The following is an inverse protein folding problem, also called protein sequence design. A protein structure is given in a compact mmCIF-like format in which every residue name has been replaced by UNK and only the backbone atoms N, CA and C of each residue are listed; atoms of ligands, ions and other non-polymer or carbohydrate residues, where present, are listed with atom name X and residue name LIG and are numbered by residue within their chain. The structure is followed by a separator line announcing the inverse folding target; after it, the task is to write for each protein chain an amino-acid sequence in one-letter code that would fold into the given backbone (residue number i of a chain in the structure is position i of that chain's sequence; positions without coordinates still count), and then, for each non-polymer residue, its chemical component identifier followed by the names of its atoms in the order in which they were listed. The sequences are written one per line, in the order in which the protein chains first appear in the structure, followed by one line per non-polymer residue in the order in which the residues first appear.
data_IF_084833238904
#
_entry.id   IF_084833238904
#
_cell.length_a   1.000
_cell.length_b   1.000
_cell.length_c   1.000
_cell.angle_alpha   90.00
_cell.angle_beta   90.00
_cell.angle_gamma   90.00
#
_symmetry.space_group_name_H-M   'P 1'
#
loop_
_entity.id
_entity.type
_entity.pdbx_description
1 polymer ?
#
# COMPACT_ATOMS: atom_id res chain seq x y z
N UNK A 1 66.00 -28.29 51.23
CA UNK A 1 64.37 -28.88 51.48
C UNK A 1 64.12 -27.54 51.03
N UNK A 2 62.93 -27.26 49.79
CA UNK A 2 61.99 -26.46 49.97
C UNK A 2 61.07 -27.10 48.65
N UNK A 3 59.52 -27.61 49.34
CA UNK A 3 58.84 -28.32 48.31
C UNK A 3 58.16 -27.55 47.35
N UNK A 4 57.49 -28.19 46.52
CA UNK A 4 56.96 -27.83 45.34
C UNK A 4 55.52 -27.58 45.28
N UNK A 5 54.92 -26.91 45.75
CA UNK A 5 53.12 -26.66 45.42
C UNK A 5 53.30 -25.38 44.76
N UNK A 6 52.07 -26.03 43.70
CA UNK A 6 51.12 -24.92 43.10
C UNK A 6 51.60 -24.66 41.35
N UNK A 7 50.48 -25.78 40.60
CA UNK A 7 50.32 -25.54 39.24
C UNK A 7 48.86 -26.62 39.43
N UNK A 8 47.97 -25.81 39.83
CA UNK A 8 46.28 -26.01 39.12
C UNK A 8 46.17 -25.04 38.64
N UNK A 9 45.96 -24.35 37.73
CA UNK A 9 45.31 -23.24 37.18
C UNK A 9 44.00 -24.47 36.06
N UNK A 10 42.81 -24.18 36.96
CA UNK A 10 41.50 -25.23 36.23
C UNK A 10 41.24 -23.78 35.51
N UNK A 11 41.35 -24.66 34.57
CA UNK A 11 40.45 -23.89 32.93
C UNK A 11 39.17 -24.83 32.95
N UNK A 12 38.48 -24.25 33.64
CA UNK A 12 36.98 -24.60 33.98
C UNK A 12 36.48 -24.41 32.34
N UNK A 13 35.99 -25.10 31.31
CA UNK A 13 35.30 -24.53 30.10
C UNK A 13 34.66 -24.36 30.35
N UNK A 14 33.40 -22.91 30.20
CA UNK A 14 32.23 -22.63 30.47
C UNK A 14 31.46 -23.57 29.80
N UNK A 15 30.19 -23.55 30.64
CA UNK A 15 29.34 -24.53 30.45
C UNK A 15 28.28 -24.49 29.18
N UNK A 16 28.48 -25.55 28.71
CA UNK A 16 27.45 -25.70 27.10
C UNK A 16 26.40 -24.50 26.76
N UNK A 17 25.89 -24.69 27.85
CA UNK A 17 24.39 -23.57 27.95
C UNK A 17 24.93 -22.33 27.92
N UNK A 18 26.11 -21.70 28.27
CA UNK A 18 26.29 -20.56 27.53
C UNK A 18 27.12 -20.28 26.90
N UNK A 19 27.91 -21.31 26.14
CA UNK A 19 28.80 -21.25 24.93
C UNK A 19 27.27 -21.31 23.73
N UNK A 20 26.46 -21.91 23.98
CA UNK A 20 24.98 -22.04 23.24
C UNK A 20 24.05 -20.61 23.15
N UNK A 21 24.44 -19.76 24.62
CA UNK A 21 23.85 -18.58 24.82
C UNK A 21 24.85 -17.57 24.45
N UNK A 22 25.61 -17.76 23.76
CA UNK A 22 26.85 -16.75 23.71
C UNK A 22 26.74 -17.14 21.84
N UNK A 23 26.47 -18.12 21.52
CA UNK A 23 26.38 -17.97 19.92
C UNK A 23 25.11 -17.28 19.92
N UNK A 24 23.61 -17.42 20.37
CA UNK A 24 22.32 -17.06 20.45
C UNK A 24 22.24 -15.44 20.86
N UNK A 25 23.74 -14.62 21.27
CA UNK A 25 23.40 -13.28 21.26
C UNK A 25 23.64 -12.48 20.19
N UNK A 26 23.93 -12.96 18.27
CA UNK A 26 23.60 -12.55 17.81
C UNK A 26 22.07 -11.88 17.59
N UNK A 27 21.97 -10.37 17.74
CA UNK A 27 20.94 -9.68 17.46
C UNK A 27 19.19 -10.30 17.36
N UNK A 28 18.72 -10.82 17.78
CA UNK A 28 17.35 -11.99 17.48
C UNK A 28 16.49 -10.72 17.72
N UNK A 29 15.72 -10.77 16.35
CA UNK A 29 14.30 -9.86 16.40
C UNK A 29 13.66 -10.88 16.55
N UNK A 30 12.15 -10.40 17.63
CA UNK A 30 10.99 -11.21 17.32
C UNK A 30 10.40 -10.93 15.80
N UNK A 31 10.46 -9.94 14.97
CA UNK A 31 9.67 -9.31 13.73
C UNK A 31 11.11 -9.01 12.77
N UNK A 32 10.95 -9.19 11.72
CA UNK A 32 12.03 -8.23 10.40
C UNK A 32 11.02 -7.98 9.55
N UNK A 33 10.74 -6.67 9.23
CA UNK A 33 9.42 -6.58 8.48
C UNK A 33 10.07 -5.99 7.10
N UNK A 34 9.60 -6.34 5.76
CA UNK A 34 10.46 -5.98 4.61
C UNK A 34 9.62 -5.07 3.93
N UNK A 35 10.16 -4.10 3.59
CA UNK A 35 9.71 -3.11 3.17
C UNK A 35 9.00 -1.65 3.74
N UNK A 36 9.36 -0.54 3.94
CA UNK A 36 9.09 0.83 4.17
C UNK A 36 7.98 1.48 3.80
N UNK A 37 6.96 0.38 3.24
CA UNK A 37 6.08 1.57 2.59
C UNK A 37 4.60 1.65 4.00
N UNK A 38 3.45 2.04 3.43
CA UNK A 38 2.75 2.17 4.57
C UNK A 38 2.12 1.32 5.15
N UNK A 39 2.38 0.10 4.85
CA UNK A 39 1.97 -1.41 5.20
C UNK A 39 2.88 -2.06 6.34
N UNK A 40 4.07 -1.77 6.08
CA UNK A 40 5.48 -2.51 6.27
C UNK A 40 5.36 -1.54 8.08
N UNK A 41 5.55 0.02 7.72
CA UNK A 41 5.30 0.72 8.67
C UNK A 41 4.66 0.79 10.01
N UNK A 42 3.02 0.48 9.78
CA UNK A 42 2.44 0.26 10.57
C UNK A 42 2.50 -1.05 11.28
N UNK A 43 2.64 -1.98 10.46
CA UNK A 43 2.71 -3.24 10.95
C UNK A 43 3.84 -3.32 12.26
N UNK A 44 5.09 -2.53 11.67
CA UNK A 44 6.51 -2.55 12.55
C UNK A 44 6.06 -1.75 13.82
N UNK A 45 5.68 -0.97 13.50
CA UNK A 45 4.73 -0.08 14.97
C UNK A 45 4.36 -0.36 15.93
N UNK A 46 2.93 -1.24 15.24
CA UNK A 46 2.11 -1.80 16.13
C UNK A 46 2.86 -3.37 16.87
N UNK A 47 3.40 -3.71 15.76
CA UNK A 47 4.35 -5.47 16.93
C UNK A 47 5.51 -4.49 17.91
N UNK A 48 5.98 -3.77 18.10
CA UNK A 48 6.96 -2.76 18.45
C UNK A 48 6.26 -2.77 20.14
N UNK A 49 5.19 -1.45 19.43
CA UNK A 49 4.17 -0.69 20.46
C UNK A 49 3.68 -2.14 21.65
N UNK A 50 3.54 -3.88 20.98
CA UNK A 50 2.94 -4.92 21.90
C UNK A 50 4.77 -5.29 22.45
N UNK A 51 5.77 -4.43 22.35
CA UNK A 51 6.59 -5.13 23.09
C UNK A 51 7.69 -5.63 22.90
N UNK A 52 7.47 -6.72 21.54
CA UNK A 52 7.95 -7.42 20.52
C UNK A 52 9.24 -6.60 19.57
N UNK A 53 10.45 -7.10 19.77
CA UNK A 53 11.54 -6.55 19.67
C UNK A 53 11.38 -6.30 17.67
N UNK A 54 11.63 -5.48 17.17
CA UNK A 54 11.30 -5.19 15.72
C UNK A 54 11.99 -4.55 14.56
N UNK A 55 12.55 -5.01 13.91
CA UNK A 55 13.50 -4.19 12.61
C UNK A 55 13.02 -3.80 11.59
N UNK A 56 12.91 -2.81 10.78
CA UNK A 56 12.19 -2.45 9.73
C UNK A 56 13.43 -2.82 8.48
N UNK A 57 13.66 -3.14 7.55
CA UNK A 57 14.42 -2.92 6.30
C UNK A 57 13.72 -2.34 5.30
N UNK A 58 14.05 -1.26 4.58
CA UNK A 58 13.99 -0.71 3.68
C UNK A 58 15.16 -0.12 2.13
N UNK A 59 14.66 -0.62 1.14
CA UNK A 59 15.48 -0.78 0.38
C UNK A 59 16.19 0.89 0.07
N UNK A 60 15.63 1.38 -0.17
CA UNK A 60 15.12 2.81 -0.61
C UNK A 60 15.91 3.99 0.52
N UNK A 61 16.19 5.03 0.40
CA UNK A 61 16.87 6.01 1.50
C UNK A 61 15.65 6.70 2.52
N UNK A 62 14.38 6.44 2.01
CA UNK A 62 12.97 7.16 2.72
C UNK A 62 12.40 5.87 2.79
N UNK A 63 11.33 6.42 4.02
CA UNK A 63 9.70 5.69 4.12
C UNK A 63 8.74 6.13 3.34
N UNK A 64 7.97 5.73 2.65
CA UNK A 64 7.04 5.39 1.62
C UNK A 64 7.04 6.32 0.34
N UNK A 65 8.39 5.99 -0.11
CA UNK A 65 8.68 6.91 -1.40
C UNK A 65 8.37 6.00 -2.82
N UNK A 66 7.34 4.77 -2.42
CA UNK A 66 7.16 3.84 -3.94
C UNK A 66 5.43 4.26 -3.91
N UNK A 67 4.71 3.17 -3.99
CA UNK A 67 3.39 3.14 -3.93
C UNK A 67 2.26 4.10 -2.84
N UNK A 68 3.27 3.84 -1.63
CA UNK A 68 2.51 4.33 -0.89
C UNK A 68 2.64 6.04 -0.93
N UNK A 69 3.76 6.51 -1.91
CA UNK A 69 3.17 7.85 -2.43
C UNK A 69 2.57 8.18 -3.39
N UNK A 70 3.01 7.66 -4.34
CA UNK A 70 2.60 7.17 -6.21
C UNK A 70 1.24 6.43 -6.24
N UNK A 71 0.32 7.01 -5.86
CA UNK A 71 -1.30 6.80 -5.80
C UNK A 71 -2.18 7.79 -5.76
N UNK A 72 -3.56 7.61 -5.54
CA UNK A 72 -4.49 8.95 -6.24
C UNK A 72 -5.02 9.75 -4.70
N UNK A 73 -3.77 9.24 -3.64
CA UNK A 73 -4.34 10.00 -2.49
C UNK A 73 -5.92 10.02 -1.61
N UNK A 74 -6.85 8.89 -2.22
CA UNK A 74 -7.76 8.72 -1.58
C UNK A 74 -8.23 7.77 -0.27
N UNK A 75 -8.65 8.67 0.86
CA UNK A 75 -9.39 7.47 1.60
C UNK A 75 -10.80 7.33 1.83
N UNK A 76 -10.91 5.72 1.13
CA UNK A 76 -12.21 5.27 0.13
C UNK A 76 -13.04 5.55 1.71
N UNK A 77 -14.44 5.51 1.22
CA UNK A 77 -15.60 5.30 2.04
C UNK A 77 -16.96 4.72 1.50
N UNK A 78 -16.50 3.46 0.72
CA UNK A 78 -17.31 2.57 -0.27
C UNK A 78 -17.24 2.83 -1.29
N UNK A 79 -18.28 4.30 -1.57
CA UNK A 79 -18.30 4.54 -3.13
C UNK A 79 -18.13 3.89 -4.25
N UNK A 80 -16.57 3.58 -4.19
CA UNK A 80 -15.77 3.09 -5.10
C UNK A 80 -16.20 1.77 -5.55
N UNK A 81 -16.87 0.77 -4.62
CA UNK A 81 -17.11 -0.49 -5.06
C UNK A 81 -18.29 -0.78 -5.12
N UNK A 82 -19.42 -0.22 -5.75
CA UNK A 82 -20.90 -0.58 -5.62
C UNK A 82 -21.39 -2.14 -6.25
N UNK A 83 -20.35 -2.78 -6.46
CA UNK A 83 -20.66 -3.95 -7.37
C UNK A 83 -19.70 -5.25 -6.07
N UNK A 84 -18.96 -4.64 -4.90
CA UNK A 84 -18.68 -5.79 -4.36
C UNK A 84 -19.12 -4.70 -2.65
N UNK A 85 -19.99 -6.11 -2.34
CA UNK A 85 -20.24 -5.36 -0.97
C UNK A 85 -19.47 -5.37 -0.05
N UNK A 86 -18.70 -6.19 0.07
CA UNK A 86 -17.69 -6.60 1.58
C UNK A 86 -16.70 -5.51 1.24
N UNK A 87 -16.56 -5.58 0.14
CA UNK A 87 -15.06 -4.46 -0.54
C UNK A 87 -15.99 -2.73 0.68
N UNK A 88 -17.16 -2.65 -0.08
CA UNK A 88 -17.59 -1.24 0.14
C UNK A 88 -17.88 -1.18 1.56
N UNK A 89 -18.13 -2.41 2.13
CA UNK A 89 -18.65 -2.32 3.61
C UNK A 89 -17.31 -2.11 4.80
N UNK A 90 -15.83 -2.63 4.50
CA UNK A 90 -14.70 -2.90 4.96
C UNK A 90 -14.57 -1.65 4.90
N UNK A 91 -14.30 -0.51 3.58
CA UNK A 91 -13.71 1.15 3.93
C UNK A 91 -14.50 1.32 4.40
N UNK A 92 -16.32 1.42 4.58
CA UNK A 92 -16.82 2.52 5.36
C UNK A 92 -16.86 2.22 6.69
N UNK A 93 -16.32 0.58 7.35
CA UNK A 93 -16.35 0.74 8.53
C UNK A 93 -14.34 1.29 9.15
N UNK A 94 -13.59 1.32 8.17
CA UNK A 94 -12.59 1.70 8.20
C UNK A 94 -12.43 3.11 8.42
N UNK A 95 -13.20 3.95 7.44
CA UNK A 95 -12.92 5.39 7.37
C UNK A 95 -12.97 5.98 8.33
N UNK A 96 -13.89 6.28 9.81
CA UNK A 96 -13.84 7.14 10.64
C UNK A 96 -12.16 6.37 11.35
N UNK A 97 -12.24 5.35 11.25
CA UNK A 97 -10.30 4.96 11.87
C UNK A 97 -9.43 5.30 11.18
N UNK A 98 -9.69 5.46 10.07
CA UNK A 98 -8.46 6.10 9.31
C UNK A 98 -8.10 7.43 9.58
N UNK A 99 -9.57 8.25 9.52
CA UNK A 99 -9.30 9.60 9.35
C UNK A 99 -9.24 10.18 10.90
N UNK A 100 -8.96 9.50 11.59
CA UNK A 100 -9.12 9.80 13.37
C UNK A 100 -7.08 9.25 13.42
N UNK A 101 -7.15 8.46 12.78
CA UNK A 101 -5.87 7.66 13.73
C UNK A 101 -4.38 8.95 12.51
N UNK A 102 -5.09 9.46 11.66
CA UNK A 102 -4.26 9.63 10.41
C UNK A 102 -4.94 11.52 10.53
N UNK A 103 -5.55 12.22 11.06
CA UNK A 103 -5.98 13.01 11.22
C UNK A 103 -5.23 14.60 10.62
N UNK A 104 -4.08 14.71 10.83
CA UNK A 104 -3.20 15.55 10.15
C UNK A 104 -2.78 15.40 8.86
N UNK A 105 -2.75 14.46 8.26
CA UNK A 105 -2.29 14.14 6.91
C UNK A 105 -3.91 14.29 6.40
N UNK A 106 -4.91 14.25 6.83
CA UNK A 106 -6.30 14.20 6.42
C UNK A 106 -6.51 15.58 5.50
N UNK A 107 -6.91 15.43 4.18
CA UNK A 107 -7.40 16.88 3.73
C UNK A 107 -8.94 16.36 3.48
N UNK A 108 -10.03 17.48 3.85
CA UNK A 108 -11.27 17.70 3.40
C UNK A 108 -11.91 18.66 3.13
N UNK A 109 -11.38 19.43 2.87
CA UNK A 109 -11.67 20.56 2.42
C UNK A 109 -12.27 21.00 1.11
N UNK A 110 -12.56 19.79 0.64
CA UNK A 110 -13.13 19.94 -1.11
C UNK A 110 -14.45 18.87 -1.28
N UNK A 111 -15.29 19.32 -2.10
CA UNK A 111 -16.44 18.84 -2.66
C UNK A 111 -16.03 17.68 -3.27
N UNK A 112 -16.21 16.22 -3.22
CA UNK A 112 -16.47 15.21 -3.25
C UNK A 112 -17.83 14.68 -4.40
N UNK A 113 -17.56 14.49 -5.80
CA UNK A 113 -18.87 14.00 -6.59
C UNK A 113 -18.70 12.65 -7.00
N UNK A 114 -19.63 11.76 -6.84
CA UNK A 114 -19.81 10.54 -8.37
C UNK A 114 -20.54 10.96 -9.08
N UNK A 115 -20.26 10.56 -10.47
CA UNK A 115 -21.19 10.80 -11.60
C UNK A 115 -21.27 9.73 -12.04
N UNK A 116 -22.34 9.03 -12.55
CA UNK A 116 -22.63 7.83 -13.25
C UNK A 116 -23.28 8.25 -15.12
N UNK A 117 -22.40 7.81 -15.78
CA UNK A 117 -22.79 8.00 -17.10
C UNK A 117 -24.02 6.99 -17.61
N UNK A 118 -25.13 7.50 -18.45
CA UNK A 118 -26.32 7.33 -18.71
C UNK A 118 -25.63 5.79 -19.86
N UNK A 119 -24.33 5.43 -20.52
CA UNK A 119 -24.13 4.42 -21.00
C UNK A 119 -22.61 3.58 -20.84
N UNK A 120 -22.44 2.85 -20.90
CA UNK A 120 -20.93 1.56 -20.08
C UNK A 120 -21.01 1.80 -19.09
N UNK A 121 -21.94 2.79 -18.19
CA UNK A 121 -21.91 2.02 -16.64
C UNK A 121 -22.32 0.67 -16.25
N UNK A 122 -21.57 0.11 -15.58
CA UNK A 122 -21.94 -1.28 -14.87
C UNK A 122 -22.92 -1.15 -13.89
N UNK A 123 -23.44 0.31 -13.68
CA UNK A 123 -24.40 0.43 -12.37
C UNK A 123 -25.39 1.67 -12.75
N UNK A 124 -26.42 1.63 -12.83
CA UNK A 124 -27.26 3.01 -13.01
C UNK A 124 -27.38 3.69 -11.87
N UNK A 125 -27.82 5.21 -11.56
CA UNK A 125 -27.64 6.07 -11.09
C UNK A 125 -28.80 5.49 -9.51
N UNK A 126 -29.61 5.27 -10.04
CA UNK A 126 -30.47 4.40 -8.99
C UNK A 126 -29.69 3.46 -8.18
N UNK A 127 -29.32 2.41 -8.83
CA UNK A 127 -28.74 1.03 -8.26
C UNK A 127 -27.35 1.77 -7.55
N UNK A 128 -26.83 2.75 -8.05
CA UNK A 128 -25.59 3.65 -6.77
C UNK A 128 -26.57 4.10 -5.86
N UNK A 129 -27.02 4.73 -5.78
CA UNK A 129 -27.85 5.33 -4.86
C UNK A 129 -28.47 4.31 -3.69
N UNK A 130 -29.26 3.28 -4.05
CA UNK A 130 -30.18 2.71 -3.11
C UNK A 130 -29.06 1.63 -2.57
N UNK A 131 -27.45 1.28 -3.25
CA UNK A 131 -26.78 0.95 -2.57
C UNK A 131 -25.83 1.47 -1.28
N UNK A 132 -25.33 2.59 -2.02
CA UNK A 132 -24.65 3.52 -0.91
C UNK A 132 -25.98 3.81 0.00
N UNK A 133 -27.06 4.10 0.20
CA UNK A 133 -28.01 4.20 1.69
C UNK A 133 -27.78 2.62 1.93
N UNK A 134 -27.77 1.47 1.54
CA UNK A 134 -27.88 0.31 2.23
C UNK A 134 -26.52 0.12 2.82
N UNK A 135 -25.36 0.21 2.70
CA UNK A 135 -24.23 0.27 3.31
C UNK A 135 -23.84 1.55 4.36
N UNK A 136 -24.69 2.46 4.12
CA UNK A 136 -25.00 3.67 5.32
C UNK A 136 -24.23 4.75 5.04
N UNK A 137 -23.39 4.56 3.60
CA UNK A 137 -22.36 6.13 2.95
C UNK A 137 -23.01 6.83 3.30
N UNK A 138 -23.20 8.94 3.22
CA UNK A 138 -23.32 9.52 3.18
C UNK A 138 -23.81 9.74 1.99
N UNK A 139 -24.99 9.92 1.73
CA UNK A 139 -25.17 10.60 0.07
C UNK A 139 -25.98 11.37 -0.19
N UNK A 140 -25.66 12.61 -1.20
CA UNK A 140 -26.53 13.45 -1.56
C UNK A 140 -26.81 13.77 -2.93
N UNK A 141 -27.59 14.28 -3.08
CA UNK A 141 -27.95 14.80 -4.67
C UNK A 141 -26.97 16.19 -4.70
N UNK A 142 -26.54 16.10 -5.89
CA UNK A 142 -25.56 17.49 -6.59
C UNK A 142 -26.28 18.36 -6.41
N UNK A 143 -26.23 19.87 -6.51
CA UNK A 143 -26.60 20.84 -6.59
C UNK A 143 -26.89 21.12 -8.10
N UNK A 144 -27.52 21.94 -8.22
CA UNK A 144 -27.98 22.39 -9.93
C UNK A 144 -26.50 22.71 -10.54
N UNK A 145 -25.71 23.46 -10.00
CA UNK A 145 -24.10 24.55 -10.21
C UNK A 145 -23.33 23.35 -10.39
N UNK A 146 -23.21 22.09 -9.15
CA UNK A 146 -22.74 21.16 -9.53
C UNK A 146 -22.98 19.91 -10.50
N UNK A 147 -24.12 20.05 -10.90
CA UNK A 147 -24.33 19.25 -12.32
C UNK A 147 -24.36 19.71 -13.28
N UNK A 148 -24.52 20.97 -13.47
CA UNK A 148 -23.92 21.92 -15.16
C UNK A 148 -22.77 21.78 -15.46
N UNK A 149 -21.66 21.71 -14.31
CA UNK A 149 -20.18 20.61 -14.36
C UNK A 149 -20.15 19.96 -15.59
N UNK A 150 -21.05 19.20 -15.95
CA UNK A 150 -21.36 17.87 -16.58
C UNK A 150 -22.05 17.58 -17.84
N UNK A 151 -21.46 16.99 -18.62
CA UNK A 151 -22.22 16.86 -20.17
C UNK A 151 -23.28 15.92 -20.12
N UNK A 152 -24.89 16.88 -19.86
CA UNK A 152 -25.98 16.24 -19.42
C UNK A 152 -26.92 15.37 -20.74
N UNK A 153 -25.98 14.93 -21.70
CA UNK A 153 -25.93 14.29 -22.43
C UNK A 153 -25.49 13.04 -22.05
N UNK A 154 -24.46 12.59 -20.99
CA UNK A 154 -23.25 11.54 -21.05
C UNK A 154 -23.71 11.06 -19.67
N UNK A 155 -24.09 12.05 -18.37
CA UNK A 155 -24.32 12.10 -17.29
C UNK A 155 -25.68 11.59 -16.84
N UNK A 156 -26.32 10.55 -16.50
CA UNK A 156 -27.44 10.15 -15.98
C UNK A 156 -27.65 10.79 -14.57
N UNK A 157 -26.85 10.82 -13.56
CA UNK A 157 -27.14 11.57 -12.02
C UNK A 157 -25.24 11.97 -11.69
N UNK A 158 -25.63 12.59 -10.49
CA UNK A 158 -24.73 13.40 -10.10
C UNK A 158 -24.64 13.17 -8.37
N UNK A 159 -23.99 12.52 -8.06
CA UNK A 159 -24.24 13.01 -6.23
C UNK A 159 -23.25 13.49 -5.41
N UNK A 160 -23.20 13.85 -4.54
CA UNK A 160 -22.08 14.39 -3.18
C UNK A 160 -22.33 12.98 -2.07
N UNK A 161 -21.15 12.99 -1.96
CA UNK A 161 -20.39 12.25 -1.27
C UNK A 161 -19.46 12.32 -0.19
N UNK A 162 -19.23 12.18 1.07
CA UNK A 162 -18.20 12.04 2.07
C UNK A 162 -16.79 10.88 1.49
N UNK A 163 -15.72 11.39 0.67
CA UNK A 163 -14.47 10.84 0.80
C UNK A 163 -13.41 11.97 0.80
N UNK A 164 -12.01 11.33 1.37
CA UNK A 164 -11.31 12.64 1.55
C UNK A 164 -9.95 12.13 1.11
N UNK A 165 -9.06 13.21 1.06
CA UNK A 165 -7.88 13.00 0.77
C UNK A 165 -7.19 12.69 1.38
N UNK A 166 -5.84 12.85 1.67
CA UNK A 166 -4.83 12.37 2.03
C UNK A 166 -2.81 13.22 1.59
N UNK A 167 -2.52 14.03 2.59
CA UNK A 167 -1.21 14.43 2.19
C UNK A 167 -0.28 13.25 2.44
N UNK A 168 0.43 12.98 1.39
CA UNK A 168 1.33 11.91 2.01
C UNK A 168 2.53 12.12 2.38
N UNK A 169 3.07 13.04 2.45
CA UNK A 169 3.93 13.95 3.09
C UNK A 169 3.75 13.74 4.37
N UNK A 170 2.67 14.33 4.59
CA UNK A 170 2.13 14.48 6.14
C UNK A 170 1.79 12.90 6.64
N UNK A 171 1.56 12.10 5.86
CA UNK A 171 1.35 10.56 6.23
C UNK A 171 2.52 10.08 6.43
N UNK A 172 3.57 10.10 5.39
CA UNK A 172 5.27 9.88 5.96
C UNK A 172 5.27 10.03 7.13
N UNK A 173 5.46 11.40 7.53
CA UNK A 173 5.65 12.19 8.84
C UNK A 173 5.20 11.49 10.02
N UNK A 174 3.53 10.56 9.88
CA UNK A 174 3.02 10.52 10.53
C UNK A 174 4.06 8.76 11.44
N UNK A 175 4.04 8.27 9.87
CA UNK A 175 4.53 6.99 10.11
C UNK A 175 5.63 7.14 10.63
N UNK A 176 6.64 8.06 10.43
CA UNK A 176 8.15 7.69 11.02
C UNK A 176 8.31 7.87 12.06
N UNK A 177 7.03 9.15 12.92
CA UNK A 177 7.11 8.92 13.99
C UNK A 177 6.43 8.35 15.07
N UNK A 178 5.34 7.70 14.39
CA UNK A 178 5.25 6.43 15.21
C UNK A 178 6.27 5.36 15.45
N UNK A 179 7.12 4.92 14.51
CA UNK A 179 8.45 4.32 14.84
C UNK A 179 9.22 4.15 15.57
N UNK A 180 9.18 5.69 15.64
CA UNK A 180 10.55 5.84 16.38
C UNK A 180 10.16 5.94 17.80
N UNK A 181 8.61 6.57 18.09
CA UNK A 181 7.98 6.27 19.21
C UNK A 181 8.02 4.85 20.25
N UNK A 182 7.76 3.83 19.41
CA UNK A 182 7.45 2.79 19.40
C UNK A 182 8.81 1.89 19.61
N UNK A 183 10.09 2.38 19.07
CA UNK A 183 11.00 2.07 19.24
C UNK A 183 12.04 1.13 18.26
N UNK A 184 10.80 0.80 17.27
CA UNK A 184 11.76 -0.02 15.94
C UNK A 184 12.94 0.17 15.26
N UNK A 185 13.70 -0.59 15.19
CA UNK A 185 14.61 0.15 14.33
C UNK A 185 14.60 -0.18 13.01
N UNK A 186 15.07 0.72 12.34
CA UNK A 186 15.07 1.60 10.79
C UNK A 186 16.15 1.22 10.25
N UNK A 187 16.44 0.51 9.43
CA UNK A 187 17.42 0.46 8.06
C UNK A 187 16.87 0.75 6.89
N UNK A 188 17.30 2.09 6.79
CA UNK A 188 17.12 2.41 5.41
C UNK A 188 18.69 2.29 3.70
N UNK A 189 18.02 1.82 2.75
CA UNK A 189 19.37 1.44 1.64
C UNK A 189 19.51 0.23 2.61
N UNK A 190 18.66 -0.38 2.72
CA UNK A 190 18.41 -2.25 2.94
C UNK A 190 17.89 -2.86 2.40
N UNK A 191 18.67 -3.51 1.42
CA UNK A 191 17.97 -4.51 0.74
C UNK A 191 17.77 -5.96 1.43
N UNK A 192 16.35 -6.93 1.74
CA UNK A 192 16.45 -8.35 2.36
C UNK A 192 16.57 -8.95 0.74
N UNK A 193 17.48 -9.62 0.58
CA UNK A 193 17.99 -10.45 -0.41
C UNK A 193 17.36 -11.69 -0.43
N UNK A 194 17.50 -12.49 0.69
CA UNK A 194 16.80 -13.70 0.89
C UNK A 194 16.59 -14.45 2.40
N UNK A 195 15.55 -14.76 2.30
CA UNK A 195 15.03 -15.54 3.63
C UNK A 195 15.07 -17.19 3.75
N UNK A 196 15.76 -17.77 4.69
CA UNK A 196 16.06 -19.08 4.98
C UNK A 196 15.50 -19.63 6.57
N UNK A 197 15.58 -21.01 6.18
CA UNK A 197 15.16 -21.82 7.64
C UNK A 197 16.13 -21.37 8.78
N UNK A 198 16.14 -21.12 9.91
CA UNK A 198 17.07 -21.53 10.84
C UNK A 198 16.44 -22.23 12.14
N UNK A 199 17.14 -22.04 13.24
CA UNK A 199 16.93 -22.66 14.44
C UNK A 199 16.56 -21.35 15.54
N UNK A 200 15.26 -21.65 15.54
CA UNK A 200 14.61 -20.88 16.47
C UNK A 200 13.64 -19.95 15.29
N UNK A 201 13.76 -19.39 13.86
CA UNK A 201 13.26 -18.71 13.55
C UNK A 201 13.82 -18.99 11.83
N UNK A 202 14.24 -17.37 11.35
CA UNK A 202 14.55 -17.78 10.10
C UNK A 202 15.88 -16.28 9.72
N UNK A 203 16.79 -17.08 9.21
CA UNK A 203 18.29 -16.51 8.74
C UNK A 203 17.86 -15.42 7.04
N UNK A 204 18.06 -14.47 7.78
CA UNK A 204 17.64 -13.10 6.71
C UNK A 204 18.80 -12.57 5.94
N UNK A 205 19.31 -12.29 4.63
CA UNK A 205 20.40 -12.14 3.94
C UNK A 205 19.89 -10.73 3.55
N UNK A 206 20.90 -9.64 4.17
CA UNK A 206 20.65 -8.22 3.94
C UNK A 206 21.41 -7.74 3.24
N UNK A 207 21.69 -6.81 1.89
CA UNK A 207 22.43 -6.16 1.48
C UNK A 207 22.38 -4.81 1.98
N UNK A 208 23.66 -3.81 2.20
CA UNK A 208 23.17 -2.22 1.88
C UNK A 208 24.76 -1.24 1.90
N UNK A 209 24.49 -0.56 2.03
CA UNK A 209 26.00 0.19 1.02
C UNK A 209 27.12 -0.55 2.32
N UNK A 210 26.92 -0.75 3.45
CA UNK A 210 28.17 -1.32 4.27
C UNK A 210 28.36 -2.66 3.71
N UNK A 211 27.69 -3.12 2.80
CA UNK A 211 27.81 -4.54 2.18
C UNK A 211 26.94 -5.44 2.92
N UNK A 212 27.01 -7.43 2.24
CA UNK A 212 26.17 -7.97 2.80
C UNK A 212 26.04 -8.30 4.64
N UNK A 213 25.40 -8.47 4.91
CA UNK A 213 24.76 -8.97 6.53
C UNK A 213 23.85 -9.86 6.58
N UNK A 214 23.72 -10.73 7.98
CA UNK A 214 22.66 -11.54 8.41
C UNK A 214 21.95 -11.03 9.35
N UNK A 215 20.39 -11.12 9.44
CA UNK A 215 20.19 -11.19 10.32
C UNK A 215 18.94 -12.33 11.21
N UNK A 216 18.68 -12.37 12.38
CA UNK A 216 18.25 -13.67 12.55
C UNK A 216 16.76 -12.98 13.29
N UNK A 217 15.62 -13.46 13.13
CA UNK A 217 13.96 -13.20 13.49
C UNK A 217 13.26 -14.19 13.52
N UNK A 218 12.34 -14.20 14.24
CA UNK A 218 11.44 -15.35 14.22
C UNK A 218 10.63 -15.60 13.24
N UNK A 219 10.06 -14.51 13.06
CA UNK A 219 9.59 -13.69 12.03
C UNK A 219 9.72 -12.86 11.02
N UNK A 220 9.21 -12.82 9.88
CA UNK A 220 9.63 -12.01 8.92
C UNK A 220 7.82 -11.83 7.59
N UNK A 221 7.89 -10.47 8.00
CA UNK A 221 6.77 -9.98 7.57
C UNK A 221 7.20 -9.52 5.91
N UNK A 222 6.65 -10.22 4.63
CA UNK A 222 7.24 -9.39 3.43
C UNK A 222 6.08 -8.78 3.12
N UNK A 223 6.39 -7.34 3.58
CA UNK A 223 5.77 -6.33 2.93
C UNK A 223 6.02 -5.25 1.47
N UNK A 224 6.65 -5.92 1.07
CA UNK A 224 7.53 -5.50 -0.53
C UNK A 224 6.41 -4.86 -1.72
N UNK A 225 5.46 -5.36 -1.49
CA UNK A 225 4.05 -5.19 -2.68
C UNK A 225 4.64 -5.83 -3.61
N UNK A 226 5.02 -4.87 -4.81
CA UNK A 226 5.12 -4.93 -6.10
C UNK A 226 6.69 -6.08 -6.20
N UNK A 227 7.41 -6.31 -5.03
CA UNK A 227 8.59 -6.81 -5.17
C UNK A 227 8.38 -8.07 -4.21
N UNK A 228 7.23 -8.65 -3.26
CA UNK A 228 7.15 -9.68 -3.16
C UNK A 228 7.65 -10.94 -3.22
N UNK A 229 7.25 -10.86 -4.83
CA UNK A 229 8.10 -12.49 -5.60
C UNK A 229 9.46 -12.09 -5.62
N UNK A 230 10.22 -11.18 -5.46
CA UNK A 230 12.11 -10.80 -5.83
C UNK A 230 11.79 -12.06 -4.66
N UNK A 231 11.24 -11.38 -2.92
CA UNK A 231 12.18 -12.06 -2.27
C UNK A 231 11.91 -13.53 -1.64
N UNK A 232 10.72 -14.27 -2.81
CA UNK A 232 10.63 -15.47 -2.88
C UNK A 232 11.06 -16.23 -3.45
N UNK A 233 11.32 -15.59 -4.70
CA UNK A 233 12.60 -16.15 -6.03
C UNK A 233 13.65 -16.31 -5.43
N UNK A 234 14.15 -15.05 -4.52
CA UNK A 234 15.74 -15.43 -4.47
C UNK A 234 15.82 -16.42 -3.14
N UNK A 235 15.00 -16.72 -2.29
CA UNK A 235 14.80 -17.46 -1.12
C UNK A 235 14.70 -18.88 -1.44
N UNK A 236 14.33 -19.19 -3.22
CA UNK A 236 14.28 -20.78 -3.61
C UNK A 236 12.23 -21.10 -3.65
N UNK A 237 11.45 -19.84 -2.84
CA UNK A 237 10.09 -20.42 -2.36
C UNK A 237 9.20 -20.02 -3.45
N UNK A 238 8.30 -20.71 -3.02
CA UNK A 238 6.79 -20.96 -4.22
C UNK A 238 6.36 -19.33 -4.42
N UNK A 239 6.44 -18.40 -5.93
CA UNK A 239 5.83 -17.85 -6.15
C UNK A 239 4.52 -17.35 -5.67
N UNK A 240 4.07 -16.04 -5.34
CA UNK A 240 2.47 -15.99 -5.45
C UNK A 240 1.84 -15.39 -7.15
N UNK A 241 0.94 -15.61 -7.30
CA UNK A 241 0.53 -15.41 -8.24
C UNK A 241 -0.28 -13.81 -8.38
N UNK A 242 0.77 -12.84 -8.88
CA UNK A 242 0.43 -11.38 -9.09
C UNK A 242 0.27 -11.04 -10.04
N UNK A 243 -0.57 -9.89 -9.98
CA UNK A 243 -0.77 -8.58 -11.56
C UNK A 243 -0.23 -7.60 -10.96
N UNK A 244 0.60 -7.13 -11.93
CA UNK A 244 0.85 -6.09 -12.32
C UNK A 244 0.69 -4.95 -13.34
N UNK A 245 0.58 -3.70 -12.73
CA UNK A 245 0.50 -2.86 -14.11
C UNK A 245 1.24 -1.61 -14.18
N UNK A 246 2.12 -1.28 -15.24
CA UNK A 246 2.59 0.33 -15.08
C UNK A 246 1.62 1.20 -14.97
N UNK A 247 1.57 2.58 -14.15
CA UNK A 247 0.41 3.23 -13.85
C UNK A 247 0.83 4.30 -14.22
N UNK A 248 0.19 5.37 -14.96
CA UNK A 248 0.64 6.21 -15.00
C UNK A 248 -0.94 7.57 -14.31
N UNK A 249 -0.25 8.04 -13.08
CA UNK A 249 -1.62 9.14 -12.59
C UNK A 249 -0.69 10.41 -13.07
N UNK A 250 -1.59 11.33 -14.03
CA UNK A 250 -1.45 12.53 -14.71
C UNK A 250 -1.75 13.46 -13.14
N UNK A 251 -0.62 14.71 -13.12
CA UNK A 251 -0.64 15.30 -12.93
C UNK A 251 -0.66 17.11 -13.02
N UNK A 252 -2.08 17.39 -12.58
CA UNK A 252 -2.77 18.41 -13.29
C UNK A 252 -3.27 20.13 -12.41
N UNK A 253 -2.51 20.83 -13.08
CA UNK A 253 -3.06 21.95 -12.55
C UNK A 253 -4.77 21.41 -13.09
N UNK A 254 -5.21 22.22 -12.16
CA UNK A 254 -7.52 22.23 -12.58
C UNK A 254 -8.06 22.99 -12.68
N UNK A 255 -8.89 23.26 -13.57
CA UNK A 255 -9.44 24.59 -14.27
C UNK A 255 -9.88 25.28 -12.56
N UNK A 256 -9.99 26.73 -12.94
CA UNK A 256 -10.65 27.34 -11.04
C UNK A 256 -11.78 25.93 -11.20
N UNK A 257 -12.96 25.60 -11.67
CA UNK A 257 -14.05 25.30 -11.45
C UNK A 257 -14.05 23.74 -10.50
N UNK A 258 -12.65 23.65 -10.94
CA UNK A 258 -12.51 22.05 -9.97
C UNK A 258 -11.11 22.38 -8.92
N UNK A 259 -10.63 23.35 -8.61
CA UNK A 259 -9.57 23.86 -7.54
C UNK A 259 -10.24 22.95 -6.43
N UNK A 260 -11.27 23.02 -5.74
CA UNK A 260 -11.86 22.56 -4.67
C UNK A 260 -13.11 21.32 -4.85
N UNK A 261 -13.09 20.96 -5.77
CA UNK A 261 -13.85 19.70 -6.02
C UNK A 261 -13.14 18.38 -6.35
N UNK A 262 -13.46 17.41 -5.74
CA UNK A 262 -12.72 15.61 -6.40
C UNK A 262 -13.62 15.56 -7.33
N UNK A 263 -13.54 14.66 -8.12
CA UNK A 263 -14.55 13.90 -9.29
C UNK A 263 -13.97 12.80 -9.11
N UNK A 264 -15.41 11.83 -9.15
CA UNK A 264 -14.97 10.24 -10.03
C UNK A 264 -16.31 10.01 -10.89
N UNK A 265 -16.26 9.62 -12.36
CA UNK A 265 -17.06 9.16 -13.14
C UNK A 265 -16.97 8.07 -13.03
N UNK A 266 -17.69 6.64 -12.93
CA UNK A 266 -17.88 5.50 -12.42
C UNK A 266 -19.35 4.82 -13.17
N UNK A 267 -19.63 3.34 -13.17
CA UNK A 267 -18.59 2.55 -12.72
C UNK A 267 -18.44 1.74 -13.95
N UNK A 268 -17.46 1.93 -14.57
CA UNK A 268 -16.76 1.63 -16.19
C UNK A 268 -15.50 1.79 -16.63
N UNK A 269 -15.22 2.34 -17.67
CA UNK A 269 -14.05 2.63 -18.31
C UNK A 269 -13.83 4.28 -18.61
N UNK A 270 -14.11 4.96 -17.31
CA UNK A 270 -14.28 6.13 -17.23
C UNK A 270 -12.90 6.45 -16.39
N UNK A 271 -12.91 7.99 -15.42
CA UNK A 271 -11.87 8.44 -15.20
C UNK A 271 -12.41 9.04 -13.63
N UNK A 272 -10.82 9.06 -12.59
CA UNK A 272 -11.03 10.11 -11.58
C UNK A 272 -10.20 11.37 -11.69
N UNK A 273 -10.66 12.90 -11.18
CA UNK A 273 -9.53 13.80 -11.08
C UNK A 273 -10.09 14.24 -9.53
N UNK A 274 -8.95 13.89 -8.52
CA UNK A 274 -8.66 13.98 -7.22
C UNK A 274 -7.79 15.00 -7.26
N UNK A 275 -7.86 16.02 -5.56
CA UNK A 275 -6.94 16.54 -5.05
C UNK A 275 -5.69 15.63 -5.16
N UNK A 276 -4.64 16.45 -5.01
CA UNK A 276 -3.36 15.86 -4.50
C UNK A 276 -2.15 16.39 -3.67
N UNK A 277 -2.57 16.65 -2.61
CA UNK A 277 -2.38 17.71 -1.43
C UNK A 277 -0.75 17.75 -1.39
N UNK A 278 -0.22 16.56 -1.55
CA UNK A 278 1.44 16.36 -1.38
C UNK A 278 2.27 17.42 -2.36
N UNK A 279 1.53 17.88 -3.42
CA UNK A 279 1.96 18.29 -4.38
C UNK A 279 0.99 20.03 -4.84
N UNK A 280 -0.31 19.98 -4.48
CA UNK A 280 -0.97 20.79 -4.61
C UNK A 280 -1.47 21.07 -6.04
N UNK A 281 -1.64 19.89 -6.29
CA UNK A 281 -2.08 19.67 -7.51
C UNK A 281 -3.65 18.89 -7.75
N UNK A 282 -4.23 17.82 -8.94
CA UNK A 282 -4.87 17.13 -8.73
C UNK A 282 -4.52 16.08 -9.59
N UNK A 283 -4.59 14.69 -9.38
CA UNK A 283 -4.16 13.65 -10.10
C UNK A 283 -5.70 13.59 -11.49
N UNK A 284 -5.11 12.69 -12.64
CA UNK A 284 -6.52 12.50 -13.68
C UNK A 284 -5.81 11.20 -13.65
N UNK A 285 -6.40 9.95 -13.13
CA UNK A 285 -6.56 8.67 -13.82
C UNK A 285 -7.67 8.33 -14.33
N UNK A 286 -7.72 7.82 -15.58
CA UNK A 286 -8.12 6.89 -16.45
C UNK A 286 -8.23 5.35 -16.76
N UNK A 287 -9.35 4.80 -16.72
CA UNK A 287 -9.48 3.63 -16.49
C UNK A 287 -8.71 2.59 -17.73
N UNK A 288 -8.94 3.47 -19.04
CA UNK A 288 -8.04 3.00 -20.19
C UNK A 288 -7.02 3.06 -20.40
N UNK A 289 -6.75 4.82 -20.00
CA UNK A 289 -5.38 4.95 -20.29
C UNK A 289 -4.00 5.30 -19.19
N UNK A 290 -4.39 5.13 -18.12
CA UNK A 290 -3.59 4.87 -16.69
C UNK A 290 -2.60 3.82 -16.76
N UNK A 291 -3.41 2.64 -17.09
CA UNK A 291 -2.02 1.31 -17.19
C UNK A 291 -1.34 1.35 -18.53
N UNK A 292 -0.43 1.17 -18.19
CA UNK A 292 0.34 1.55 -20.13
C UNK A 292 0.56 -0.05 -20.07
N UNK A 293 1.45 -0.49 -19.50
CA UNK A 293 1.55 -2.17 -19.46
C UNK A 293 1.10 -2.72 -18.53
N UNK A 294 1.24 -4.12 -18.45
CA UNK A 294 0.54 -5.12 -17.61
C UNK A 294 1.07 -6.96 -17.94
N UNK A 295 1.31 -7.26 -16.78
CA UNK A 295 2.26 -8.83 -16.76
C UNK A 295 1.97 -9.51 -15.79
N UNK A 296 1.71 -10.32 -15.79
CA UNK A 296 1.44 -11.73 -14.32
C UNK A 296 3.02 -12.43 -13.99
N UNK A 297 3.10 -12.59 -12.56
CA UNK A 297 3.86 -13.29 -11.91
C UNK A 297 3.26 -14.66 -12.21
N UNK A 298 4.33 -16.24 -12.63
CA UNK A 298 3.80 -17.21 -12.55
C UNK A 298 3.22 -17.34 -14.11
N UNK A 299 3.56 -17.09 -14.77
CA UNK A 299 3.03 -17.20 -16.57
C UNK A 299 4.29 -17.40 -17.18
N UNK A 300 5.16 -17.63 -16.80
CA UNK A 300 6.73 -17.20 -17.25
C UNK A 300 7.93 -17.19 -16.74
N UNK A 301 9.12 -17.06 -16.78
CA UNK A 301 10.25 -16.59 -16.14
C UNK A 301 9.78 -15.00 -15.36
N UNK A 302 10.32 -15.48 -13.84
CA UNK A 302 10.09 -14.36 -12.98
C UNK A 302 10.82 -12.64 -14.07
N UNK A 303 9.82 -11.91 -13.65
CA UNK A 303 10.59 -10.61 -14.12
C UNK A 303 10.37 -9.62 -12.88
N UNK A 304 11.31 -8.86 -12.28
CA UNK A 304 11.57 -8.09 -11.35
C UNK A 304 10.55 -6.60 -11.73
N UNK A 305 9.68 -6.74 -10.67
CA UNK A 305 8.94 -5.03 -11.23
C UNK A 305 9.37 -3.81 -11.19
N UNK A 306 10.36 -3.87 -10.24
CA UNK A 306 11.32 -2.34 -10.33
C UNK A 306 12.44 -2.45 -11.23
N UNK A 307 12.38 -3.75 -12.02
CA UNK A 307 14.04 -3.27 -13.18
C UNK A 307 13.03 -2.98 -14.28
N UNK A 308 11.52 -3.66 -14.16
CA UNK A 308 10.54 -3.49 -15.80
C UNK A 308 10.15 -2.20 -15.67
N UNK A 309 10.00 -1.64 -14.28
CA UNK A 309 9.61 -0.02 -14.09
C UNK A 309 10.96 1.19 -14.86
N UNK A 310 12.06 0.55 -14.20
CA UNK A 310 13.35 1.45 -14.79
C UNK A 310 13.23 1.52 -16.32
N UNK A 311 12.91 0.19 -16.75
CA UNK A 311 13.68 0.35 -18.14
C UNK A 311 12.45 0.29 -19.10
N UNK A 312 11.11 0.90 -18.84
CA UNK A 312 10.21 1.14 -19.54
C UNK A 312 10.08 2.07 -19.85
N UNK A 313 8.98 2.90 -21.11
CA UNK A 313 9.47 3.99 -21.51
C UNK A 313 8.16 4.72 -20.43
N UNK A 314 8.38 6.06 -20.48
CA UNK A 314 7.55 6.94 -19.52
C UNK A 314 6.61 8.03 -20.18
N UNK A 315 6.11 7.40 -21.21
CA UNK A 315 5.48 8.67 -22.34
C UNK A 315 4.23 9.07 -21.67
N UNK A 316 3.86 9.71 -21.29
CA UNK A 316 2.43 10.27 -20.78
C UNK A 316 1.24 10.16 -21.48
N UNK A 317 0.09 9.30 -21.44
CA UNK A 317 -1.16 9.45 -21.80
C UNK A 317 -1.92 10.50 -21.62
N UNK A 318 -1.68 11.42 -21.01
CA UNK A 318 -2.70 12.70 -20.43
C UNK A 318 -3.00 13.39 -21.60
N UNK A 319 -2.95 13.79 -22.49
CA UNK A 319 -4.21 13.81 -24.14
C UNK A 319 -4.60 12.97 -24.04
N UNK A 320 -4.36 11.78 -24.30
CA UNK A 320 -5.78 10.81 -24.46
C UNK A 320 -6.58 10.72 -22.86
N UNK A 321 -6.01 10.95 -21.75
CA UNK A 321 -7.06 10.75 -20.82
C UNK A 321 -7.85 12.20 -20.72
N UNK A 322 -6.92 13.60 -20.68
CA UNK A 322 -8.09 15.13 -20.86
C UNK A 322 -9.39 14.86 -22.33
N UNK A 323 -8.65 14.47 -23.21
CA UNK A 323 -9.64 14.14 -24.22
C UNK A 323 -11.02 13.71 -23.94
N UNK A 324 -10.98 12.35 -23.48
CA UNK A 324 -12.08 11.73 -23.00
C UNK A 324 -12.49 11.93 -22.09
N UNK A 325 -12.17 12.16 -20.66
CA UNK A 325 -12.50 12.69 -19.82
C UNK A 325 -13.37 14.23 -19.89
N UNK A 326 -12.97 14.87 -20.74
CA UNK A 326 -13.59 15.98 -21.33
C UNK A 326 -14.95 16.11 -21.87
N UNK A 327 -15.37 15.41 -22.52
CA UNK A 327 -16.72 14.70 -23.00
C UNK A 327 -17.63 14.65 -21.72
N UNK A 328 -17.02 14.01 -20.81
CA UNK A 328 -18.22 13.76 -19.58
C UNK A 328 -18.02 15.29 -18.58
N UNK A 329 -17.13 15.79 -18.24
CA UNK A 329 -16.41 17.22 -17.78
C UNK A 329 -16.28 17.96 -18.84
N UNK A 330 -16.56 18.93 -19.60
CA UNK A 330 -16.41 19.65 -20.46
C UNK A 330 -14.86 20.77 -20.12
N UNK A 331 -15.22 21.25 -18.56
CA UNK A 331 -14.50 22.04 -17.64
C UNK A 331 -12.48 21.38 -18.20
N UNK A 332 -12.35 20.20 -17.64
CA UNK A 332 -11.61 19.61 -17.62
C UNK A 332 -10.35 19.54 -19.23
N UNK A 333 -11.05 20.05 -19.68
CA UNK A 333 -10.19 20.55 -21.33
C UNK A 333 -9.81 21.31 -20.79
N UNK A 334 -9.66 22.28 -20.10
CA UNK A 334 -8.96 22.91 -19.53
C UNK A 334 -7.27 23.25 -18.57
N UNK A 335 -7.38 22.22 -18.17
CA UNK A 335 -6.75 21.72 -16.92
C UNK A 335 -5.20 21.93 -17.59
N UNK A 336 -4.15 21.64 -17.17
CA UNK A 336 -2.55 21.76 -17.76
C UNK A 336 -1.68 20.53 -17.25
N UNK A 337 -1.19 20.16 -17.90
CA UNK A 337 -0.38 18.60 -17.35
C UNK A 337 1.10 19.26 -16.67
N UNK A 338 1.70 18.93 -15.83
CA UNK A 338 2.41 19.39 -14.86
C UNK A 338 3.63 18.40 -14.70
N UNK A 339 2.91 17.10 -14.62
CA UNK A 339 4.21 16.29 -14.21
C UNK A 339 2.98 14.96 -14.13
N UNK A 340 3.88 13.84 -14.39
CA UNK A 340 2.84 12.44 -13.60
C UNK A 340 3.51 11.88 -13.01
N UNK A 341 2.99 10.91 -12.35
CA UNK A 341 3.25 9.85 -10.78
C UNK A 341 2.96 8.80 -11.73
N UNK A 342 4.50 8.14 -11.55
CA UNK A 342 4.55 6.43 -12.25
C UNK A 342 4.96 4.77 -11.11
N UNK A 343 3.90 4.62 -11.17
CA UNK A 343 3.97 3.06 -10.39
C UNK A 343 3.76 2.04 -10.49
N UNK A 344 4.31 0.55 -10.04
CA UNK A 344 4.00 -0.61 -10.36
C UNK A 344 2.86 -0.66 -9.47
N UNK A 345 1.74 -0.81 -9.92
CA UNK A 345 0.28 -0.98 -9.33
C UNK A 345 0.24 -3.23 -9.10
N UNK A 346 -0.05 -3.26 -8.27
CA UNK A 346 -0.02 -4.62 -7.95
C UNK A 346 -1.02 -5.15 -7.29
N UNK A 347 -1.65 -6.23 -7.62
CA UNK A 347 -2.79 -6.32 -7.50
C UNK A 347 -3.27 -8.48 -7.48
N UNK A 348 -4.53 -8.85 -6.56
CA UNK A 348 -4.26 -10.31 -6.44
C UNK A 348 -5.31 -10.43 -8.28
N UNK A 349 -5.33 -11.50 -8.99
CA UNK A 349 -5.80 -11.41 -10.48
C UNK A 349 -7.06 -11.75 -10.24
N UNK A 350 -7.32 -12.62 -9.05
CA UNK A 350 -8.98 -13.20 -8.74
C UNK A 350 -10.04 -11.60 -8.59
N UNK A 351 -9.22 -10.16 -8.17
CA UNK A 351 -9.91 -8.88 -8.02
C UNK A 351 -10.59 -8.62 -9.35
N UNK A 352 -10.54 -9.11 -10.55
CA UNK A 352 -10.67 -8.25 -11.92
C UNK A 352 -12.19 -8.27 -11.94
N UNK A 353 -12.67 -9.72 -11.91
CA UNK A 353 -14.33 -9.67 -11.81
C UNK A 353 -15.62 -9.02 -10.90
N UNK A 354 -15.09 -8.38 -10.20
CA UNK A 354 -16.22 -7.93 -9.05
C UNK A 354 -15.71 -6.85 -8.64
N UNK A 355 -14.50 -6.19 -8.83
CA UNK A 355 -14.28 -5.27 -8.31
C UNK A 355 -13.57 -5.13 -7.08
N UNK A 356 -13.54 -6.69 -6.12
CA UNK A 356 -13.32 -6.41 -5.36
C UNK A 356 -11.88 -6.41 -4.74
N UNK A 357 -11.56 -5.75 -3.25
CA UNK A 357 -9.80 -6.03 -2.90
C UNK A 357 -9.57 -6.06 -1.50
N UNK A 358 -9.43 -7.80 -1.49
CA UNK A 358 -9.24 -8.57 -0.51
C UNK A 358 -7.20 -8.10 0.30
N UNK A 359 -7.33 -8.41 1.17
CA UNK A 359 -6.03 -8.42 1.92
C UNK A 359 -5.37 -9.96 0.92
N UNK A 360 -4.10 -9.52 0.72
CA UNK A 360 -3.14 -11.22 0.98
C UNK A 360 -2.47 -10.95 2.01
N UNK A 361 -2.57 -12.06 3.18
CA UNK A 361 -1.67 -12.29 4.33
C UNK A 361 -1.88 -14.31 4.53
N UNK A 362 -0.77 -14.36 4.00
CA UNK A 362 -0.37 -15.90 3.72
C UNK A 362 0.79 -16.54 5.29
N UNK A 363 0.25 -16.51 5.80
CA UNK A 363 1.56 -16.97 6.89
C UNK A 363 2.25 -18.20 6.44
N UNK A 364 3.33 -18.72 7.08
CA UNK A 364 4.06 -20.09 6.76
C UNK A 364 4.17 -19.65 5.37
N UNK A 365 4.76 -18.66 4.51
CA UNK A 365 4.61 -19.20 3.28
C UNK A 365 5.98 -19.67 2.24
N UNK A 366 5.37 -20.92 2.45
CA UNK A 366 6.95 -21.66 1.70
C UNK A 366 7.77 -22.35 3.04
N UNK A 367 7.90 -21.54 3.68
CA UNK A 367 9.12 -21.33 5.03
C UNK A 367 7.79 -20.95 6.57
N UNK A 368 8.05 -22.09 7.48
CA UNK A 368 7.89 -21.46 8.60
C UNK A 368 8.16 -19.80 9.36
N UNK A 369 7.39 -19.19 9.30
CA UNK A 369 7.25 -17.43 10.03
C UNK A 369 7.66 -16.85 9.04
N UNK A 370 7.54 -17.22 7.85
CA UNK A 370 7.48 -16.18 6.97
C UNK A 370 5.97 -15.81 6.05
N UNK A 371 5.64 -14.65 6.24
CA UNK A 371 4.52 -14.06 6.28
C UNK A 371 4.50 -13.03 5.14
N UNK A 372 3.95 -13.15 3.95
CA UNK A 372 3.06 -12.62 2.78
C UNK A 372 2.19 -11.54 3.16
N UNK A 373 2.33 -10.32 2.87
CA UNK A 373 1.09 -9.40 3.46
C UNK A 373 0.71 -8.41 1.92
N UNK A 374 0.09 -8.38 1.17
CA UNK A 374 -0.69 -7.11 0.17
C UNK A 374 -1.92 -6.44 0.65
N UNK A 375 -1.96 -5.15 0.49
CA UNK A 375 -3.29 -4.82 0.30
C UNK A 375 -3.96 -3.90 -0.56
N UNK A 376 -4.83 -3.84 -1.20
CA UNK A 376 -4.89 -3.05 -2.73
C UNK A 376 -5.61 -1.64 -2.24
N UNK A 377 -6.04 -1.00 -0.97
CA UNK A 377 -6.38 -0.44 -0.74
C UNK A 377 -5.73 0.20 0.59
N UNK A 378 -5.22 1.65 1.01
CA UNK A 378 -4.77 1.95 2.38
C UNK A 378 -5.56 2.00 3.47
N UNK A 379 -6.93 1.93 3.36
CA UNK A 379 -7.82 1.25 4.21
C UNK A 379 -7.48 -0.16 5.26
N UNK A 380 -6.69 -0.83 3.89
CA UNK A 380 -6.96 -2.31 3.81
C UNK A 380 -5.96 -2.67 5.30
N UNK A 381 -5.11 -1.57 5.61
CA UNK A 381 -4.26 -2.04 7.15
C UNK A 381 -4.82 -2.63 8.14
N UNK A 382 -6.17 -2.33 8.43
CA UNK A 382 -6.71 -2.37 9.99
C UNK A 382 -6.85 -4.11 9.25
N UNK A 383 -7.50 -4.39 7.72
CA UNK A 383 -7.15 -5.41 8.40
C UNK A 383 -6.18 -6.77 8.38
N UNK A 384 -4.89 -6.20 8.19
CA UNK A 384 -4.05 -6.62 8.18
C UNK A 384 -3.68 -6.94 9.79
N UNK A 385 -3.44 -5.55 10.37
CA UNK A 385 -3.40 -5.27 11.70
C UNK A 385 -4.32 -6.47 12.61
N UNK A 386 -5.79 -6.69 12.31
CA UNK A 386 -6.59 -7.46 12.66
C UNK A 386 -6.35 -8.80 12.94
N UNK A 387 -5.49 -9.35 11.79
CA UNK A 387 -4.92 -10.83 11.33
C UNK A 387 -4.02 -10.77 12.73
N UNK A 388 -3.17 -10.33 13.10
CA UNK A 388 -1.89 -10.13 14.17
C UNK A 388 -3.18 -10.31 15.30
N UNK A 389 -4.36 -8.95 15.56
CA UNK A 389 -4.72 -9.43 16.82
C UNK A 389 -5.49 -10.74 17.18
N UNK A 390 -6.26 -11.74 16.20
CA UNK A 390 -6.62 -13.15 16.81
C UNK A 390 -5.26 -13.73 17.65
N UNK A 391 -4.25 -13.53 16.90
CA UNK A 391 -2.65 -14.28 17.47
C UNK A 391 -2.43 -14.80 19.01
N UNK A 392 -2.84 -12.90 19.36
CA UNK A 392 -2.53 -12.92 20.85
C UNK A 392 -3.72 -13.14 21.84
N UNK A 393 -4.24 -13.97 21.20
CA UNK A 393 -6.15 -14.63 21.57
C UNK A 393 -5.56 -16.22 21.95
N UNK A 394 -4.71 -16.63 21.43
CA UNK A 394 -4.45 -17.96 21.53
C UNK A 394 -2.61 -18.67 22.26
N UNK A 395 -3.76 -19.34 23.71
CA UNK A 395 -2.72 -19.18 24.70
C UNK A 395 -1.25 -20.15 24.54
#
# INVERSE_FOLDING_TARGET
MKKPSEWRQQHTKPPITDFINSMFREAHYDYLVVGGGFFGSILASELAGRGCRTVLCEKDDGLLQRASYANQARVHNGYHYPRSVLTALRSRVNFPRFTSDFSSAIVSDFRKLYAVPRRFSKVSARQFRLFMERIGAPISRATAAEVKLFNPELIEDVFGVVEYAFDAVQLRAICEERLHRTGVEIRTRTRVESVHPAIGGLRVVCTSDGGRTEVHARQVLNCAYSQINELLDHSGLPMIRLKHELTELALIEPPPELRHVGITVMCGPFFSCMPFPAKGLHTLSHVRYTPHATWQDGTGPYTNAHDWFAAAPKCSRYPHMVRDAARYLPCLGRSRHRDSLWEVKTVLPQSEGDDSRPILFRRDHGVPGLTCILGGKIDNIYDAVAEFATEAALP
#
